data_IF_709226744409
#
_entry.id   IF_709226744409
#
_cell.length_a   1.000
_cell.length_b   1.000
_cell.length_c   1.000
_cell.angle_alpha   90.00
_cell.angle_beta   90.00
_cell.angle_gamma   90.00
#
_symmetry.space_group_name_H-M   'P 1'
#
loop_
_entity.id
_entity.type
_entity.pdbx_description
1 polymer ?
#
# COMPACT_ATOMS: atom_id res chain seq x y z
N UNK A 1 10.11 -18.42 -19.10
CA UNK A 1 9.55 -17.31 -18.88
C UNK A 1 8.54 -17.76 -17.77
N UNK A 2 7.89 -18.63 -17.43
CA UNK A 2 6.21 -19.16 -16.96
C UNK A 2 6.86 -19.25 -15.31
N UNK A 3 8.09 -19.51 -15.03
CA UNK A 3 8.11 -19.52 -13.63
C UNK A 3 8.39 -18.20 -13.00
N UNK A 4 8.53 -17.26 -13.97
CA UNK A 4 9.08 -15.81 -13.73
C UNK A 4 7.74 -15.13 -13.02
N UNK A 5 6.69 -15.09 -13.93
CA UNK A 5 5.51 -14.86 -13.91
C UNK A 5 4.57 -15.79 -12.67
N UNK A 6 4.99 -17.16 -12.00
CA UNK A 6 4.29 -17.93 -11.50
C UNK A 6 4.98 -17.23 -9.90
N UNK A 7 6.07 -16.79 -10.15
CA UNK A 7 6.64 -16.70 -8.91
C UNK A 7 5.99 -15.21 -8.39
N UNK A 8 6.25 -14.01 -9.88
CA UNK A 8 5.53 -12.90 -9.61
C UNK A 8 4.02 -12.65 -8.96
N UNK A 9 3.45 -13.54 -9.97
CA UNK A 9 1.60 -13.66 -8.98
C UNK A 9 1.99 -14.25 -7.68
N UNK A 10 2.46 -15.70 -7.01
CA UNK A 10 2.40 -15.88 -5.74
C UNK A 10 3.41 -14.55 -5.05
N UNK A 11 3.97 -13.89 -4.89
CA UNK A 11 4.74 -12.60 -4.32
C UNK A 11 4.18 -11.73 -4.11
N UNK A 12 3.39 -10.91 -5.38
CA UNK A 12 1.55 -10.48 -5.16
C UNK A 12 1.02 -10.55 -4.09
N UNK A 13 0.27 -12.24 -4.23
CA UNK A 13 -0.25 -12.65 -3.00
C UNK A 13 0.28 -12.51 -1.52
N UNK A 14 1.46 -13.09 -1.51
CA UNK A 14 2.31 -12.63 -0.23
C UNK A 14 2.50 -11.37 0.05
N UNK A 15 2.22 -10.14 -0.85
CA UNK A 15 2.41 -8.52 -0.62
C UNK A 15 0.62 -8.41 0.24
N UNK A 16 -0.22 -9.43 -0.73
CA UNK A 16 -1.59 -8.49 -0.18
C UNK A 16 -1.92 -8.91 1.04
N UNK A 17 -1.73 -10.05 1.03
CA UNK A 17 -1.94 -10.61 2.52
C UNK A 17 -1.32 -10.40 3.78
N UNK A 18 0.22 -9.82 3.59
CA UNK A 18 0.94 -8.63 3.97
C UNK A 18 0.43 -7.20 4.50
N UNK A 19 -0.17 -6.75 3.56
CA UNK A 19 -1.23 -5.64 3.71
C UNK A 19 -2.55 -5.60 4.70
N UNK A 20 -3.31 -6.93 4.31
CA UNK A 20 -4.17 -7.25 5.20
C UNK A 20 -3.98 -7.47 6.22
N UNK A 21 -2.97 -8.08 6.80
CA UNK A 21 -2.21 -8.54 8.06
C UNK A 21 -2.35 -7.32 9.22
N UNK A 22 -1.49 -6.30 7.78
CA UNK A 22 -1.44 -5.46 8.85
C UNK A 22 -3.06 -3.87 8.94
N UNK A 23 -3.73 -4.45 7.94
CA UNK A 23 -4.69 -3.54 7.94
C UNK A 23 -5.68 -4.20 8.69
N UNK A 24 -5.87 -5.31 8.80
CA UNK A 24 -6.60 -6.06 10.09
C UNK A 24 -6.00 -5.71 11.81
N UNK A 25 -4.59 -5.62 11.78
CA UNK A 25 -3.77 -5.21 13.05
C UNK A 25 -4.17 -4.06 13.40
N UNK A 26 -3.63 -3.33 12.59
CA UNK A 26 -3.95 -2.01 12.31
C UNK A 26 -2.90 -1.29 13.75
N UNK A 27 -1.65 -2.36 13.75
CA UNK A 27 -0.21 -1.59 14.60
C UNK A 27 0.34 -2.76 14.20
N UNK A 28 1.73 -2.13 14.72
CA UNK A 28 3.08 -2.53 14.27
C UNK A 28 4.37 -1.93 13.46
N UNK A 29 5.55 -2.58 13.10
CA UNK A 29 6.37 -1.61 12.44
C UNK A 29 6.24 -1.05 11.07
N UNK A 30 5.10 -1.55 10.65
CA UNK A 30 4.88 -1.06 9.09
C UNK A 30 3.80 0.70 9.85
N UNK A 31 3.00 0.64 10.75
CA UNK A 31 2.65 2.11 11.52
C UNK A 31 3.79 3.14 12.51
N UNK A 32 4.84 1.73 12.75
CA UNK A 32 5.90 2.86 13.58
C UNK A 32 6.50 3.87 12.49
N UNK A 33 6.65 5.26 13.24
CA UNK A 33 7.37 6.46 12.54
C UNK A 33 7.58 7.58 13.51
N UNK A 34 8.33 8.17 13.16
CA UNK A 34 9.10 9.33 13.61
C UNK A 34 8.40 10.90 13.81
N UNK A 35 6.98 10.78 12.92
CA UNK A 35 6.55 12.14 12.87
C UNK A 35 6.32 12.64 14.34
N UNK A 36 5.60 14.19 14.36
CA UNK A 36 4.84 14.34 14.96
C UNK A 36 3.51 13.80 15.66
N UNK A 37 3.50 13.84 17.00
CA UNK A 37 2.13 12.95 17.97
C UNK A 37 1.15 13.43 17.63
N UNK A 38 0.73 14.69 17.17
CA UNK A 38 -0.68 15.38 16.52
C UNK A 38 -0.44 14.52 14.80
N UNK A 39 0.42 13.86 13.84
CA UNK A 39 0.41 13.52 13.17
C UNK A 39 -0.04 12.07 12.98
N UNK A 40 1.05 11.66 13.85
CA UNK A 40 0.60 9.95 13.79
C UNK A 40 -0.28 9.22 13.89
N UNK A 41 -1.42 9.53 14.62
CA UNK A 41 -2.85 8.75 14.44
C UNK A 41 -3.39 9.02 13.40
N UNK A 42 -3.59 10.04 13.05
CA UNK A 42 -4.05 10.47 11.44
C UNK A 42 -3.24 9.71 9.75
N UNK A 43 -1.96 10.07 10.54
CA UNK A 43 -1.10 8.97 9.55
C UNK A 43 -1.50 7.52 9.51
N UNK A 44 -1.34 7.21 10.80
CA UNK A 44 -1.97 5.05 11.04
C UNK A 44 -2.96 5.34 10.14
N UNK A 45 -4.43 6.20 10.54
CA UNK A 45 -5.37 5.78 9.82
C UNK A 45 -5.30 5.71 8.38
N UNK A 46 -4.44 6.72 7.86
CA UNK A 46 -4.21 6.86 5.97
C UNK A 46 -3.41 5.71 5.80
N UNK A 47 -2.56 5.21 6.57
CA UNK A 47 -1.60 3.94 6.00
C UNK A 47 -2.78 2.77 6.33
N UNK A 48 -3.77 2.70 6.91
CA UNK A 48 -4.52 1.54 7.55
C UNK A 48 -5.54 1.60 6.47
N UNK A 49 -5.79 2.65 5.96
CA UNK A 49 -7.11 2.78 4.87
C UNK A 49 -6.55 2.36 3.39
N UNK A 50 -5.16 2.66 3.24
CA UNK A 50 -4.32 2.49 2.12
C UNK A 50 -3.87 0.83 2.02
N UNK A 51 -3.76 0.25 3.25
CA UNK A 51 -3.63 -1.25 3.06
C UNK A 51 -5.08 -1.80 2.66
N UNK A 52 -6.24 -1.76 3.44
CA UNK A 52 -7.06 -2.21 3.00
C UNK A 52 -7.29 -2.09 1.33
N UNK A 53 -7.09 -0.75 0.91
CA UNK A 53 -7.93 -0.05 -0.27
C UNK A 53 -6.42 -1.47 -1.49
N UNK A 54 -5.76 -1.09 -1.22
CA UNK A 54 -4.75 -2.07 -2.02
C UNK A 54 -4.69 -3.67 -1.68
N UNK A 55 -4.52 -3.93 -0.34
CA UNK A 55 -4.50 -5.29 -0.20
C UNK A 55 -6.00 -6.54 -0.83
N UNK A 56 -6.99 -5.77 -0.22
CA UNK A 56 -8.36 -6.92 -0.64
C UNK A 56 -8.23 -6.48 -2.68
N UNK A 57 -8.26 -5.59 -3.18
CA UNK A 57 -8.12 -5.61 -4.36
C UNK A 57 -6.61 -6.46 -5.32
N UNK A 58 -5.57 -5.92 -4.77
CA UNK A 58 -4.57 -7.02 -5.08
C UNK A 58 -4.70 -8.52 -5.13
N UNK A 59 -5.26 -8.78 -3.82
CA UNK A 59 -5.18 -10.93 -3.26
C UNK A 59 -6.40 -11.06 -4.86
N UNK A 60 -7.50 -10.10 -5.17
CA UNK A 60 -8.30 -10.64 -5.97
C UNK A 60 -8.12 -10.89 -7.34
N UNK A 61 -7.07 -9.64 -7.61
CA UNK A 61 -6.51 -10.15 -8.96
C UNK A 61 -5.38 -10.61 -9.19
N UNK A 62 -4.48 -10.81 -8.23
CA UNK A 62 -3.66 -12.16 -8.63
C UNK A 62 -4.27 -13.57 -8.57
N UNK A 63 -5.58 -13.61 -7.61
CA UNK A 63 -5.85 -14.61 -8.05
C UNK A 63 -6.62 -15.10 -9.34
N UNK A 64 -7.49 -14.11 -9.52
CA UNK A 64 -7.55 -14.27 -11.35
C UNK A 64 -7.19 -14.24 -12.38
N UNK A 65 -5.74 -13.41 -12.22
CA UNK A 65 -4.78 -13.82 -12.70
C UNK A 65 -4.12 -15.26 -12.69
N UNK A 66 -3.74 -16.00 -11.58
CA UNK A 66 -3.51 -17.48 -11.19
C UNK A 66 -4.27 -18.42 -12.22
N UNK A 67 -5.51 -18.01 -12.34
CA UNK A 67 -6.26 -18.65 -13.07
C UNK A 67 -6.80 -18.58 -14.15
N UNK A 68 -5.94 -17.20 -14.77
CA UNK A 68 -6.51 -17.47 -16.62
C UNK A 68 -4.94 -18.10 -16.89
N UNK A 69 -5.61 -18.77 -18.89
CA UNK A 69 -4.97 -19.40 -19.53
C UNK A 69 -3.57 -18.95 -19.96
N UNK A 70 -3.10 -17.59 -19.73
CA UNK A 70 -2.34 -16.86 -20.79
C UNK A 70 -1.80 -15.95 -19.64
N UNK A 71 -1.01 -16.26 -18.79
CA UNK A 71 -0.15 -15.37 -17.93
C UNK A 71 0.69 -14.25 -18.14
N UNK A 72 0.78 -14.38 -19.29
CA UNK A 72 2.00 -13.37 -19.47
C UNK A 72 1.35 -11.78 -20.45
N UNK A 73 -0.32 -12.27 -21.25
CA UNK A 73 -0.53 -11.38 -21.79
C UNK A 73 -2.00 -11.10 -21.15
N UNK A 74 -2.24 -11.70 -19.89
CA UNK A 74 -3.40 -11.45 -19.09
C UNK A 74 -4.02 -10.02 -19.05
N UNK A 75 -5.07 -9.81 -19.16
CA UNK A 75 -5.84 -8.53 -18.81
C UNK A 75 -5.95 -8.06 -17.52
N UNK A 76 -5.87 -9.38 -16.62
CA UNK A 76 -6.02 -8.95 -14.91
C UNK A 76 -4.32 -8.26 -14.98
N UNK A 77 -3.36 -8.84 -15.68
CA UNK A 77 -1.99 -8.44 -15.10
C UNK A 77 -1.90 -7.23 -15.47
N UNK A 78 -2.35 -6.90 -16.77
CA UNK A 78 -2.32 -4.98 -17.15
C UNK A 78 -2.98 -4.27 -15.90
N UNK A 79 -4.89 -4.83 -15.77
CA UNK A 79 -5.15 -4.02 -14.50
C UNK A 79 -4.58 -4.08 -13.02
N UNK A 80 -3.82 -4.91 -12.69
CA UNK A 80 -3.12 -4.94 -11.94
C UNK A 80 -2.69 -4.40 -11.34
N UNK A 81 -1.24 -4.14 -12.38
CA UNK A 81 -0.25 -2.84 -12.33
C UNK A 81 -0.81 -1.65 -12.58
N UNK A 82 -2.01 -1.11 -13.07
CA UNK A 82 -2.17 -0.21 -13.17
C UNK A 82 -3.00 0.38 -12.15
N UNK A 83 -3.71 -0.39 -11.77
CA UNK A 83 -4.56 -0.54 -10.18
C UNK A 83 -3.41 0.02 -8.95
N UNK A 84 -2.46 -0.72 -8.64
CA UNK A 84 -1.33 -0.71 -7.91
C UNK A 84 -0.86 1.24 -8.19
N UNK A 85 -0.26 1.20 -9.58
CA UNK A 85 0.24 2.26 -9.47
C UNK A 85 -0.44 3.78 -9.12
N UNK A 86 -1.72 3.39 -9.67
CA UNK A 86 -3.18 4.78 -8.91
C UNK A 86 -2.95 4.62 -7.47
N UNK A 87 -3.05 3.85 -7.05
CA UNK A 87 -3.28 3.32 -5.43
C UNK A 87 -2.06 4.21 -4.81
N UNK A 88 -0.70 3.84 -5.01
CA UNK A 88 0.17 4.65 -4.38
C UNK A 88 0.30 6.03 -5.01
N UNK A 89 0.26 6.64 -6.01
CA UNK A 89 0.27 7.84 -6.86
C UNK A 89 -0.94 8.40 -5.94
N UNK A 90 -2.35 7.89 -5.67
CA UNK A 90 -2.85 8.44 -4.69
C UNK A 90 -2.52 8.89 -3.61
N UNK A 91 -2.12 8.09 -2.89
CA UNK A 91 -1.31 7.75 -1.19
C UNK A 91 -0.82 8.81 -1.17
N UNK A 92 0.83 8.94 -2.36
CA UNK A 92 1.20 10.12 -2.38
C UNK A 92 0.60 11.62 -2.30
N UNK A 93 -0.17 11.74 -3.15
CA UNK A 93 -1.24 13.17 -3.14
C UNK A 93 -1.46 13.33 -2.04
N UNK A 94 -2.28 12.18 -1.48
CA UNK A 94 -3.37 12.16 -0.25
C UNK A 94 -2.21 13.01 0.78
N UNK A 95 -1.18 12.36 0.77
CA UNK A 95 -0.12 11.96 1.52
C UNK A 95 0.37 13.56 1.95
N UNK A 96 0.67 14.38 0.68
CA UNK A 96 1.45 15.33 0.48
C UNK A 96 0.38 16.70 0.78
N UNK A 97 -0.87 16.46 0.18
CA UNK A 97 -2.11 17.62 0.30
C UNK A 97 -2.29 17.41 1.91
N UNK A 98 -2.71 16.14 2.96
CA UNK A 98 -3.39 16.43 4.45
C UNK A 98 -2.11 16.96 4.89
N UNK A 99 -1.04 16.37 4.80
CA UNK A 99 0.63 16.85 5.76
C UNK A 99 1.08 17.75 5.09
N UNK A 100 1.16 18.28 4.34
CA UNK A 100 2.09 19.88 3.57
C UNK A 100 2.24 20.88 4.93
N UNK A 101 1.13 20.80 5.98
CA UNK A 101 1.64 21.72 6.67
C UNK A 101 2.82 21.72 7.66
N UNK A 102 3.07 19.91 8.09
CA UNK A 102 3.92 19.06 8.88
C UNK A 102 5.03 19.20 7.68
N UNK A 103 4.92 19.41 6.71
CA UNK A 103 5.74 19.42 5.92
C UNK A 103 6.80 20.20 5.84
N UNK A 104 6.16 21.47 5.86
CA UNK A 104 6.71 22.85 5.59
C UNK A 104 7.83 23.39 6.92
N UNK A 105 7.25 23.20 8.08
CA UNK A 105 8.00 23.55 8.96
C UNK A 105 8.88 22.65 10.51
N UNK A 106 9.93 22.11 9.74
CA UNK A 106 11.37 20.83 10.42
C UNK A 106 10.62 21.57 12.13
N UNK A 107 11.27 22.66 12.12
CA UNK A 107 10.94 23.33 13.82
C UNK A 107 9.84 23.48 14.55
N UNK A 108 8.82 23.53 13.92
CA UNK A 108 7.97 23.20 15.06
C UNK A 108 7.60 21.77 15.81
N UNK A 109 8.21 21.20 15.18
CA UNK A 109 8.02 19.55 14.85
C UNK A 109 9.01 18.73 15.87
N UNK A 110 9.77 19.57 16.53
CA UNK A 110 10.84 18.84 17.33
C UNK A 110 10.10 18.74 18.57
N UNK A 111 9.97 17.76 19.24
CA UNK A 111 9.64 17.86 21.10
C UNK A 111 10.59 18.80 21.37
N UNK A 112 9.35 19.92 22.59
CA UNK A 112 10.49 20.86 23.32
C UNK A 112 11.00 20.13 24.51
N UNK A 113 12.42 20.38 24.31
CA UNK A 113 13.14 19.26 25.53
C UNK A 113 13.20 20.33 26.82
#
# INVERSE_FOLDING_TARGET
MEGAFNFMIIFDIFIAVYLLYYAIKGSGKAYENDYPEEMQAAHRKLLRTFCWITGVPLLVLSVLEYTSEDKAMSIWSIISIVYILACVVAYFIIFRVKFKEYLKDPRKNLPKR
#
